data_IF_131970405841
#
_entry.id   IF_131970405841
#
_cell.length_a   1.000
_cell.length_b   1.000
_cell.length_c   1.000
_cell.angle_alpha   90.00
_cell.angle_beta   90.00
_cell.angle_gamma   90.00
#
_symmetry.space_group_name_H-M   'P 1'
#
loop_
_entity.id
_entity.type
_entity.pdbx_description
1 polymer ?
#
# COMPACT_ATOMS: atom_id res chain seq x y z
N UNK A 1 -6.49 14.99 3.91
CA UNK A 1 -5.14 13.94 3.80
C UNK A 1 -4.83 13.38 2.14
N UNK A 2 -3.56 13.49 1.97
CA UNK A 2 -3.05 12.83 0.64
C UNK A 2 -3.12 11.15 0.95
N UNK A 3 -3.79 10.93 -0.06
CA UNK A 3 -3.41 9.10 0.00
C UNK A 3 -3.03 8.76 -1.69
N UNK A 4 -2.28 8.24 -1.44
CA UNK A 4 -1.04 7.21 -2.62
C UNK A 4 -2.51 6.14 -2.62
N UNK A 5 -2.44 5.78 -3.59
CA UNK A 5 -2.68 4.61 -4.05
C UNK A 5 -4.23 4.84 -3.47
N UNK A 6 -5.05 5.53 -4.04
CA UNK A 6 -6.34 5.56 -3.28
C UNK A 6 -6.99 5.06 -4.39
N UNK A 7 -7.32 4.50 -5.30
CA UNK A 7 -8.08 3.59 -6.15
C UNK A 7 -7.33 1.81 -5.82
N UNK A 8 -6.15 1.95 -5.18
CA UNK A 8 -5.86 0.71 -4.63
C UNK A 8 -7.02 0.02 -3.63
N UNK A 9 -7.19 -1.48 -3.09
CA UNK A 9 -7.87 -1.80 -2.10
C UNK A 9 -8.32 -1.55 -1.20
N UNK A 10 -6.75 -1.32 -0.69
CA UNK A 10 -6.55 -0.39 0.55
C UNK A 10 -6.64 0.93 1.22
N UNK A 11 -6.39 1.73 0.09
CA UNK A 11 -6.77 3.07 0.08
C UNK A 11 -7.83 3.77 -0.05
N UNK A 12 -8.79 2.38 -1.05
CA UNK A 12 -10.46 3.20 -1.45
C UNK A 12 -10.77 3.10 -0.01
N UNK A 13 -10.89 1.99 0.62
CA UNK A 13 -11.71 1.87 2.07
C UNK A 13 -11.08 2.47 2.79
N UNK A 14 -9.86 3.18 2.77
CA UNK A 14 -9.64 3.99 3.78
C UNK A 14 -9.89 5.61 3.17
N UNK A 15 -9.68 6.20 1.73
CA UNK A 15 -10.42 7.54 1.22
C UNK A 15 -12.20 7.79 1.49
N UNK A 16 -12.99 6.30 1.42
CA UNK A 16 -14.20 6.36 1.84
C UNK A 16 -14.79 6.23 2.95
N UNK A 17 -14.12 5.92 4.13
CA UNK A 17 -14.37 5.93 5.36
C UNK A 17 -13.58 7.34 5.86
N UNK A 18 -12.48 8.06 5.92
CA UNK A 18 -12.31 9.61 5.95
C UNK A 18 -13.33 10.32 5.45
N UNK A 19 -13.41 10.05 4.16
CA UNK A 19 -14.52 11.23 3.19
C UNK A 19 -15.70 10.91 4.27
N UNK A 20 -16.37 10.04 4.65
CA UNK A 20 -17.87 9.93 5.64
C UNK A 20 -17.54 10.50 6.80
N UNK A 21 -16.12 10.52 7.52
CA UNK A 21 -16.01 11.79 8.39
C UNK A 21 -15.51 12.97 7.98
N UNK A 22 -16.27 13.85 7.05
CA UNK A 22 -16.03 14.80 6.25
C UNK A 22 -14.92 15.34 6.32
N UNK A 23 -13.87 14.31 5.68
CA UNK A 23 -12.25 14.78 5.49
C UNK A 23 -12.04 15.09 4.01
N UNK A 24 -11.28 16.55 3.68
CA UNK A 24 -10.58 16.27 2.48
C UNK A 24 -9.54 15.84 2.06
N UNK A 25 -10.12 14.55 1.18
CA UNK A 25 -8.76 13.95 0.24
C UNK A 25 -8.14 14.22 -0.86
N UNK A 26 -6.95 14.27 -0.81
CA UNK A 26 -6.09 14.08 -1.73
C UNK A 26 -6.41 12.47 -2.58
N UNK A 27 -6.27 12.24 -3.24
CA UNK A 27 -6.10 10.63 -4.15
C UNK A 27 -5.51 10.42 -5.48
N UNK A 28 -4.25 9.91 -5.26
CA UNK A 28 -2.99 10.19 -6.38
C UNK A 28 -2.72 8.39 -5.97
N UNK A 29 -3.04 7.64 -7.66
CA UNK A 29 -2.76 6.52 -8.36
C UNK A 29 -2.49 6.49 -9.56
N UNK A 30 -1.68 5.79 -9.81
CA UNK A 30 -1.01 5.18 -10.98
C UNK A 30 -1.63 4.45 -12.03
N UNK A 31 -2.67 3.95 -11.49
CA UNK A 31 -3.47 3.17 -12.46
C UNK A 31 -2.88 2.03 -13.58
N UNK A 32 -1.99 2.01 -12.31
CA UNK A 32 -1.27 0.59 -13.33
C UNK A 32 -1.81 -0.70 -13.67
N UNK A 33 -1.26 -1.54 -14.54
CA UNK A 33 -1.95 -2.75 -14.90
C UNK A 33 -1.30 -4.23 -14.52
N UNK A 34 -1.01 -4.09 -13.01
CA UNK A 34 -0.92 -5.45 -12.40
C UNK A 34 -2.08 -6.09 -12.27
N UNK A 35 -3.04 -5.73 -12.10
CA UNK A 35 -4.39 -6.74 -12.43
C UNK A 35 -5.61 -5.27 -13.07
N UNK A 36 -7.00 -6.25 -13.33
CA UNK A 36 -7.66 -5.25 -14.20
C UNK A 36 -7.52 -4.06 -13.81
N UNK A 37 -7.39 -2.88 -14.56
CA UNK A 37 -7.79 -1.64 -13.80
C UNK A 37 -9.01 -0.63 -14.46
N UNK A 38 -9.92 -1.80 -14.65
CA UNK A 38 -11.27 -1.37 -14.23
C UNK A 38 -12.08 -1.55 -13.17
N UNK A 39 -11.29 -2.69 -12.32
CA UNK A 39 -11.73 -2.55 -10.77
C UNK A 39 -11.11 -1.27 -10.09
N UNK A 40 -9.81 -0.69 -10.41
CA UNK A 40 -9.68 0.76 -9.82
C UNK A 40 -10.19 1.79 -10.52
N UNK A 41 -10.65 1.44 -11.78
CA UNK A 41 -11.77 3.08 -12.20
C UNK A 41 -12.83 2.63 -11.50
N UNK A 42 -13.65 1.69 -11.04
CA UNK A 42 -14.93 1.55 -10.67
C UNK A 42 -14.54 1.72 -9.18
N UNK A 43 -13.37 1.69 -8.71
CA UNK A 43 -13.38 2.47 -7.12
C UNK A 43 -13.23 3.85 -7.10
N UNK A 44 -12.18 4.39 -8.26
CA UNK A 44 -11.99 5.58 -8.24
C UNK A 44 -13.57 6.36 -8.50
N UNK A 45 -14.67 5.92 -9.20
CA UNK A 45 -15.43 6.29 -9.68
C UNK A 45 -16.41 6.76 -8.41
N UNK A 46 -16.29 5.89 -7.84
CA UNK A 46 -17.35 5.99 -6.47
C UNK A 46 -16.52 6.66 -4.92
N UNK A 47 -15.23 7.14 -5.24
CA UNK A 47 -14.91 8.17 -4.57
C UNK A 47 -15.09 9.79 -5.00
N UNK A 48 -14.70 9.79 -6.66
CA UNK A 48 -15.07 10.92 -7.08
C UNK A 48 -16.77 11.41 -7.08
N UNK A 49 -17.68 10.50 -6.51
CA UNK A 49 -19.06 11.15 -6.58
C UNK A 49 -18.77 12.25 -5.08
N UNK A 50 -18.34 12.11 -4.24
CA UNK A 50 -17.94 13.36 -3.33
C UNK A 50 -16.97 14.06 -3.58
N UNK A 51 -17.68 15.62 -2.89
CA UNK A 51 -17.38 16.66 -3.31
C UNK A 51 -15.95 16.54 -2.58
N UNK A 52 -15.59 16.26 -1.45
CA UNK A 52 -14.18 16.51 -0.74
C UNK A 52 -13.27 15.41 -1.35
N UNK A 53 -13.37 15.01 -2.22
CA UNK A 53 -12.47 14.22 -2.87
C UNK A 53 -11.45 14.76 -4.45
N UNK A 54 -10.23 14.81 -4.22
CA UNK A 54 -9.38 15.23 -5.26
C UNK A 54 -8.91 14.26 -5.68
N UNK A 55 -9.26 14.18 -7.01
CA UNK A 55 -8.33 12.56 -7.77
C UNK A 55 -7.18 13.41 -8.76
N UNK A 56 -5.74 12.74 -8.62
CA UNK A 56 -4.77 12.75 -9.43
C UNK A 56 -4.47 11.60 -9.91
N UNK A 57 -3.88 11.50 -11.23
CA UNK A 57 -3.66 10.26 -11.77
C UNK A 57 -2.44 10.65 -12.05
N UNK A 58 -0.94 9.91 -12.02
CA UNK A 58 0.15 9.89 -11.43
C UNK A 58 0.84 8.64 -10.74
N UNK A 59 2.23 8.48 -10.94
CA UNK A 59 3.04 7.68 -10.56
C UNK A 59 4.06 8.55 -9.45
N UNK A 60 4.08 7.62 -8.05
CA UNK A 60 4.55 7.92 -7.33
C UNK A 60 6.27 8.63 -7.42
N UNK A 61 6.66 8.12 -8.40
CA UNK A 61 7.85 8.53 -8.96
C UNK A 61 8.10 9.86 -9.92
N UNK A 62 6.35 10.26 -9.95
CA UNK A 62 6.49 11.59 -10.86
C UNK A 62 6.73 13.11 -9.52
N UNK A 63 8.21 13.48 -9.11
CA UNK A 63 8.20 14.10 -8.30
C UNK A 63 7.77 15.91 -8.08
N UNK A 64 7.37 16.13 -9.81
CA UNK A 64 6.58 17.33 -10.05
C UNK A 64 5.29 17.38 -9.74
N UNK A 65 4.74 15.83 -10.07
CA UNK A 65 3.23 15.94 -9.76
C UNK A 65 3.09 16.07 -8.38
N UNK A 66 4.11 15.77 -7.52
CA UNK A 66 3.75 15.29 -6.14
C UNK A 66 4.02 16.82 -5.21
N UNK A 67 4.99 17.59 -5.88
CA UNK A 67 4.86 19.05 -5.45
C UNK A 67 3.63 20.06 -5.99
N UNK A 68 3.29 19.49 -7.31
CA UNK A 68 2.17 20.13 -7.76
C UNK A 68 1.24 19.79 -6.70
N UNK A 69 0.54 18.59 -6.22
CA UNK A 69 -0.35 18.25 -5.60
C UNK A 69 0.10 19.06 -3.94
N UNK A 70 1.02 18.69 -3.99
CA UNK A 70 1.53 19.71 -2.32
C UNK A 70 1.05 21.23 -2.07
N UNK A 71 1.66 21.79 -3.42
CA UNK A 71 1.28 23.02 -3.51
C UNK A 71 0.11 23.53 -3.15
N UNK A 72 -0.71 22.59 -4.11
CA UNK A 72 -2.54 23.11 -4.63
C UNK A 72 -3.32 23.05 -2.81
N UNK A 73 -3.01 22.00 -2.35
CA UNK A 73 -3.69 21.22 -1.00
C UNK A 73 -3.34 21.27 0.36
N UNK A 74 -1.61 21.72 0.34
CA UNK A 74 -1.04 21.44 1.68
C UNK A 74 -1.74 20.51 2.43
N UNK A 75 -1.74 19.05 2.00
CA UNK A 75 -2.44 17.79 3.37
C UNK A 75 -1.31 18.05 4.58
N UNK A 76 -2.20 17.92 5.27
CA UNK A 76 -1.17 17.90 6.79
C UNK A 76 -1.02 16.40 7.34
N UNK A 77 -1.51 15.53 6.14
CA UNK A 77 -1.81 14.05 6.44
C UNK A 77 -1.14 13.27 5.55
N UNK A 78 -0.36 12.58 4.93
CA UNK A 78 0.29 11.83 4.38
C UNK A 78 -0.18 9.94 4.33
N UNK A 79 -0.58 9.70 4.10
CA UNK A 79 -1.12 8.15 3.96
C UNK A 79 -0.30 7.44 2.73
N UNK A 80 0.88 6.84 2.81
CA UNK A 80 1.29 6.17 1.59
C UNK A 80 1.63 4.75 1.71
N UNK A 81 0.19 4.53 0.32
CA UNK A 81 -0.29 3.28 0.29
C UNK A 81 0.46 2.70 -1.34
N UNK A 82 0.75 3.10 -1.71
CA UNK A 82 1.26 2.93 -3.39
C UNK A 82 2.32 2.83 -3.08
N UNK A 83 2.32 1.09 -3.54
CA UNK A 83 3.48 0.20 -3.87
C UNK A 83 3.10 -0.93 -4.81
N UNK A 84 4.17 -1.15 -5.66
CA UNK A 84 4.24 -2.85 -6.62
C UNK A 84 4.01 -3.58 -5.06
N UNK A 85 2.91 -4.70 -5.03
CA UNK A 85 2.82 -5.64 -4.24
C UNK A 85 3.14 -6.80 -5.14
N UNK A 86 2.83 -7.82 -4.27
CA UNK A 86 3.09 -9.08 -5.08
C UNK A 86 4.60 -9.92 -4.13
N UNK A 87 4.80 -11.19 -3.78
CA UNK A 87 5.90 -11.62 -3.69
C UNK A 87 6.64 -12.36 -4.80
N UNK A 88 5.56 -12.91 -5.27
CA UNK A 88 5.46 -13.37 -6.52
C UNK A 88 6.14 -12.50 -7.73
N UNK A 89 4.98 -12.04 -8.31
CA UNK A 89 5.47 -10.71 -9.12
C UNK A 89 6.91 -9.74 -9.36
N UNK A 90 7.30 -9.70 -7.96
CA UNK A 90 8.78 -9.28 -7.64
C UNK A 90 9.86 -10.08 -8.26
N UNK A 91 9.64 -11.48 -8.49
CA UNK A 91 10.75 -12.09 -9.24
C UNK A 91 10.89 -11.94 -10.56
N UNK A 92 9.21 -11.83 -11.34
CA UNK A 92 8.79 -11.35 -12.56
C UNK A 92 9.31 -10.55 -12.95
N UNK A 93 9.02 -9.30 -12.42
CA UNK A 93 9.61 -7.74 -13.04
C UNK A 93 9.79 -6.73 -11.88
N UNK A 94 11.27 -7.23 -11.35
CA UNK A 94 11.61 -6.88 -10.12
C UNK A 94 11.85 -4.93 -10.40
N UNK A 95 12.40 -4.85 -11.20
CA UNK A 95 12.18 -3.01 -11.49
C UNK A 95 11.14 -2.36 -11.13
N UNK A 96 10.00 -2.44 -11.58
CA UNK A 96 8.64 -1.85 -10.83
C UNK A 96 8.62 -1.69 -9.64
N UNK A 97 9.11 -2.87 -8.74
CA UNK A 97 9.38 -2.78 -7.12
C UNK A 97 10.64 -1.75 -6.81
N UNK A 98 11.56 -1.85 -7.24
CA UNK A 98 12.64 -0.32 -7.55
C UNK A 98 12.00 0.67 -7.91
N UNK A 99 11.77 1.21 -8.85
CA UNK A 99 10.75 2.40 -9.27
C UNK A 99 9.66 2.68 -8.38
N UNK A 100 8.78 1.95 -7.99
CA UNK A 100 7.48 2.16 -7.10
C UNK A 100 7.70 2.02 -5.64
N UNK A 101 8.46 1.18 -5.07
CA UNK A 101 8.42 0.98 -3.80
C UNK A 101 10.04 1.72 -3.18
N UNK A 102 10.84 2.01 -3.95
CA UNK A 102 12.31 2.29 -3.24
C UNK A 102 12.53 4.17 -4.16
N UNK A 103 11.98 4.32 -5.35
CA UNK A 103 12.46 5.86 -5.74
C UNK A 103 10.61 6.24 -5.46
N UNK A 104 10.10 5.85 -5.53
CA UNK A 104 8.98 7.15 -5.26
C UNK A 104 8.58 6.71 -3.96
N UNK A 105 8.71 5.78 -2.49
CA UNK A 105 8.81 6.05 -1.23
C UNK A 105 9.96 7.24 -1.06
N UNK A 106 11.20 7.44 -1.49
CA UNK A 106 12.09 8.18 -1.70
C UNK A 106 11.38 9.65 -1.89
N UNK A 107 10.63 9.77 -3.04
CA UNK A 107 10.22 11.50 -3.59
C UNK A 107 9.03 11.76 -2.26
N UNK A 108 8.30 10.39 -1.65
CA UNK A 108 7.16 10.84 -0.35
C UNK A 108 7.87 11.31 0.61
N UNK A 109 9.31 11.14 1.07
CA UNK A 109 9.89 11.18 2.01
C UNK A 109 10.56 12.67 2.23
N UNK A 110 11.16 12.60 0.99
CA UNK A 110 11.42 14.01 0.43
C UNK A 110 10.68 15.57 -0.06
N UNK A 111 9.54 14.79 0.07
CA UNK A 111 8.27 15.63 -0.42
C UNK A 111 7.83 15.99 1.39
N UNK A 112 7.91 15.27 2.16
CA UNK A 112 7.72 15.04 3.53
C UNK A 112 8.82 15.84 4.19
N UNK A 113 9.79 15.72 4.00
CA UNK A 113 11.05 16.26 4.73
C UNK A 113 10.85 18.05 3.91
N UNK A 114 10.45 18.16 2.52
CA UNK A 114 10.50 19.68 2.72
C UNK A 114 9.15 20.76 3.13
N UNK A 115 8.08 19.76 3.29
CA UNK A 115 6.87 20.15 3.58
C UNK A 115 6.25 20.41 5.00
N UNK A 116 6.99 19.39 5.72
CA UNK A 116 6.83 18.68 6.90
C UNK A 116 5.12 18.65 7.56
N UNK A 117 4.56 17.75 6.75
CA UNK A 117 3.16 17.19 7.42
C UNK A 117 3.24 17.09 8.99
N UNK A 118 1.79 16.97 9.31
CA UNK A 118 1.78 16.75 10.69
C UNK A 118 2.03 15.08 10.80
N UNK A 119 1.94 14.47 9.98
CA UNK A 119 2.51 12.71 10.16
C UNK A 119 2.65 12.02 8.68
N UNK A 120 3.09 11.35 8.55
CA UNK A 120 3.33 10.64 7.48
C UNK A 120 2.95 8.99 8.14
N UNK A 121 2.09 8.84 7.32
CA UNK A 121 1.64 7.60 7.67
C UNK A 121 1.79 5.95 6.47
N UNK A 122 2.84 5.08 6.70
CA UNK A 122 3.17 4.50 5.34
C UNK A 122 2.63 2.78 5.23
N UNK A 123 2.86 2.40 4.50
CA UNK A 123 2.35 0.83 4.12
C UNK A 123 3.80 -0.05 4.30
N UNK A 124 4.30 -0.92 5.19
CA UNK A 124 5.10 -1.88 5.15
C UNK A 124 4.33 -3.37 4.64
N UNK A 125 4.82 -4.41 5.44
CA UNK A 125 4.40 -6.00 5.25
C UNK A 125 4.62 -6.71 6.01
N UNK A 126 3.89 -8.06 6.44
CA UNK A 126 4.46 -8.86 7.07
C UNK A 126 5.14 -9.70 6.45
N UNK A 127 5.20 -9.21 5.14
CA UNK A 127 6.62 -10.24 4.80
C UNK A 127 7.45 -9.72 5.02
N UNK A 128 8.25 -8.66 5.61
CA UNK A 128 9.26 -8.06 6.01
C UNK A 128 9.94 -9.11 7.50
N UNK A 129 9.42 -10.46 8.20
CA UNK A 129 9.50 -11.12 9.12
C UNK A 129 10.33 -12.30 8.89
N UNK A 130 10.15 -12.63 7.39
CA UNK A 130 10.77 -13.17 6.69
C UNK A 130 10.78 -14.82 7.27
N UNK A 131 11.92 -15.71 6.87
CA UNK A 131 11.60 -17.24 8.11
C UNK A 131 11.55 -16.99 9.61
N UNK A 132 10.87 -15.95 10.03
CA UNK A 132 10.78 -16.29 11.45
C UNK A 132 9.70 -16.86 11.93
N UNK A 133 10.33 -18.06 12.94
CA UNK A 133 8.95 -18.85 13.56
C UNK A 133 8.67 -18.82 14.68
N UNK A 134 9.30 -17.81 15.48
CA UNK A 134 8.64 -17.65 16.52
C UNK A 134 7.09 -16.94 16.62
N UNK A 135 6.10 -17.55 17.21
CA UNK A 135 4.93 -17.01 16.97
C UNK A 135 4.01 -16.91 17.65
N UNK A 136 3.10 -15.69 18.02
CA UNK A 136 2.53 -15.00 17.15
C UNK A 136 3.73 -13.92 16.75
N UNK A 137 3.95 -13.08 15.90
CA UNK A 137 4.75 -12.30 14.75
C UNK A 137 3.76 -10.77 15.85
N UNK A 138 4.98 -10.33 15.83
CA UNK A 138 4.75 -9.17 16.56
C UNK A 138 5.91 -8.62 16.12
N UNK A 139 5.95 -6.24 16.33
CA UNK A 139 6.92 -5.79 15.68
C UNK A 139 7.91 -5.39 16.55
N UNK A 140 8.18 -5.90 17.86
CA UNK A 140 10.02 -5.81 17.99
C UNK A 140 10.90 -7.29 17.59
N UNK A 141 9.91 -7.96 16.84
CA UNK A 141 10.83 -9.02 16.10
C UNK A 141 12.36 -8.31 15.00
N UNK A 142 13.07 -9.07 15.19
CA UNK A 142 14.10 -9.25 14.17
C UNK A 142 13.68 -9.51 12.50
N UNK A 143 13.57 -8.44 11.98
CA UNK A 143 13.02 -8.59 10.63
C UNK A 143 14.60 -8.30 9.22
N UNK A 144 15.52 -8.75 9.76
CA UNK A 144 16.83 -8.79 8.96
C UNK A 144 16.56 -9.54 7.96
N UNK A 145 16.21 -10.81 7.16
CA UNK A 145 16.35 -11.55 6.33
C UNK A 145 14.82 -12.20 5.57
N UNK A 146 14.87 -10.82 4.99
CA UNK A 146 13.83 -11.11 4.07
C UNK A 146 13.92 -11.93 2.58
N UNK A 147 12.33 -12.79 2.72
CA UNK A 147 12.39 -13.58 1.67
C UNK A 147 12.58 -13.36 0.47
N UNK A 148 11.96 -12.55 0.36
CA UNK A 148 11.73 -12.10 -1.24
C UNK A 148 12.38 -10.55 -1.47
N UNK A 149 12.24 -10.16 -3.04
CA UNK A 149 13.00 -8.79 -3.27
C UNK A 149 11.45 -7.55 -2.81
N UNK A 150 10.55 -7.69 -2.96
CA UNK A 150 9.36 -7.13 -2.33
C UNK A 150 9.07 -6.43 -1.26
N UNK A 151 9.78 -8.25 -0.11
CA UNK A 151 9.81 -7.93 1.10
C UNK A 151 11.76 -6.89 1.47
N UNK A 152 12.20 -7.45 0.90
CA UNK A 152 13.55 -6.33 0.81
C UNK A 152 13.52 -4.97 0.67
N UNK A 153 12.59 -4.66 -0.65
CA UNK A 153 12.29 -3.05 -0.46
C UNK A 153 11.15 -2.49 0.16
N UNK A 154 10.50 -3.47 1.17
CA UNK A 154 9.46 -3.08 1.93
C UNK A 154 9.97 -2.60 3.30
N UNK A 155 11.63 -3.51 3.67
CA UNK A 155 12.51 -3.62 4.87
C UNK A 155 13.36 -2.33 4.66
N UNK A 156 13.56 -2.29 3.65
CA UNK A 156 14.46 -0.70 3.17
C UNK A 156 13.69 0.61 3.65
N UNK A 157 12.38 0.60 3.01
CA UNK A 157 11.69 1.73 2.79
C UNK A 157 11.37 1.88 4.97
N UNK A 158 11.55 0.71 5.55
CA UNK A 158 11.25 0.93 7.02
C UNK A 158 12.77 1.11 7.24
N UNK A 159 14.07 1.62 6.70
CA UNK A 159 15.38 1.66 7.80
C UNK A 159 15.25 3.45 7.36
N UNK A 160 14.93 3.37 5.53
CA UNK A 160 15.02 5.07 5.52
C UNK A 160 14.03 5.53 6.00
N UNK A 161 12.91 5.40 6.29
CA UNK A 161 11.69 6.30 6.92
C UNK A 161 12.10 6.40 8.52
N UNK A 162 13.15 5.82 8.81
CA UNK A 162 13.75 5.65 10.60
C UNK A 162 14.84 6.39 10.27
N UNK A 163 15.46 6.55 9.63
CA UNK A 163 16.37 7.98 9.35
C UNK A 163 15.76 9.04 8.77
N UNK A 164 14.69 9.10 8.06
CA UNK A 164 14.55 10.48 8.09
C UNK A 164 13.61 11.35 8.93
N UNK A 165 12.95 10.38 9.72
CA UNK A 165 11.89 10.53 11.12
C UNK A 165 13.15 11.36 12.24
N UNK A 166 14.62 10.67 12.13
CA UNK A 166 15.29 10.76 13.20
C UNK A 166 16.04 12.02 12.73
N UNK A 167 16.66 12.30 11.21
CA UNK A 167 17.53 13.05 11.04
C UNK A 167 16.85 14.38 10.58
N UNK A 168 15.36 14.69 10.29
CA UNK A 168 14.39 16.02 10.21
C UNK A 168 13.78 16.28 11.06
N UNK A 169 13.27 15.40 11.79
CA UNK A 169 12.23 15.43 12.99
C UNK A 169 11.15 16.05 12.86
N UNK A 170 10.01 14.88 12.09
CA UNK A 170 8.87 14.72 12.00
C UNK A 170 8.55 13.40 12.14
N UNK A 171 7.04 13.29 12.51
CA UNK A 171 7.00 11.89 13.06
C UNK A 171 5.92 10.30 11.52
N UNK A 172 6.58 9.56 11.47
CA UNK A 172 6.50 8.69 10.46
C UNK A 172 6.26 7.14 11.46
N UNK A 173 4.85 6.42 11.13
CA UNK A 173 4.70 5.38 11.38
C UNK A 173 4.48 4.27 10.36
N UNK A 174 5.67 3.22 10.32
CA UNK A 174 5.01 2.18 9.53
C UNK A 174 3.98 1.35 9.85
N UNK A 175 3.01 0.60 9.00
CA UNK A 175 2.17 -0.49 9.07
C UNK A 175 2.64 -1.87 9.08
N UNK A 176 3.05 -3.00 9.51
CA UNK A 176 3.32 -4.24 8.52
C UNK A 176 2.14 -4.75 8.82
N UNK A 177 1.47 -4.66 7.57
CA UNK A 177 -0.21 -4.96 7.16
C UNK A 177 0.30 -6.40 6.92
N UNK A 178 -0.72 -7.70 7.55
CA UNK A 178 -0.25 -8.63 6.83
C UNK A 178 -1.80 -9.02 5.50
N UNK A 179 -2.44 -10.19 5.81
CA UNK A 179 -3.09 -10.46 4.76
C UNK A 179 -4.47 -10.01 4.98
N UNK A 180 -4.76 -8.82 3.95
CA UNK A 180 -5.96 -7.66 4.47
C UNK A 180 -6.91 -8.58 3.15
N UNK A 181 -8.22 -8.48 3.85
CA UNK A 181 -9.66 -9.18 2.79
C UNK A 181 -10.55 -8.14 3.29
N UNK A 182 -11.71 -8.41 2.14
CA UNK A 182 -12.65 -7.49 2.28
C UNK A 182 -13.48 -7.36 0.54
N UNK A 183 -14.48 -6.69 1.03
CA UNK A 183 -15.23 -6.13 -0.34
C UNK A 183 -14.25 -5.50 -1.15
N UNK A 184 -14.45 -5.66 -2.49
CA UNK A 184 -13.20 -4.78 -3.31
C UNK A 184 -12.01 -5.15 -3.22
N UNK A 185 -11.72 -6.53 -2.60
CA UNK A 185 -10.40 -7.05 -2.90
C UNK A 185 -9.73 -6.99 -3.81
N UNK A 186 -8.19 -7.20 -4.03
CA UNK A 186 -7.69 -7.56 -4.27
C UNK A 186 -7.66 -9.17 -5.45
N UNK A 187 -7.98 -8.92 -6.78
CA UNK A 187 -8.30 -10.25 -7.58
C UNK A 187 -6.90 -11.35 -7.61
N UNK A 188 -5.70 -10.98 -7.55
CA UNK A 188 -4.61 -11.76 -7.45
C UNK A 188 -4.31 -12.38 -6.11
N UNK A 189 -5.18 -11.95 -5.12
CA UNK A 189 -5.01 -12.51 -3.98
C UNK A 189 -5.56 -14.05 -3.38
N UNK A 190 -5.58 -15.08 -2.59
CA UNK A 190 -5.76 -16.57 -2.58
C UNK A 190 -7.14 -16.27 -2.29
N UNK A 191 -7.96 -15.65 -1.50
CA UNK A 191 -9.71 -15.87 -1.61
C UNK A 191 -10.42 -15.29 -2.51
N UNK A 192 -9.63 -14.02 -3.32
CA UNK A 192 -10.30 -13.75 -4.74
C UNK A 192 -10.27 -14.99 -5.54
N UNK A 193 -9.16 -15.47 -6.07
CA UNK A 193 -8.75 -16.64 -6.41
C UNK A 193 -9.73 -17.90 -6.55
N UNK A 194 -9.45 -18.18 -5.45
CA UNK A 194 -10.21 -19.75 -4.85
C UNK A 194 -11.72 -19.89 -5.24
N UNK A 195 -12.60 -18.32 -4.91
CA UNK A 195 -14.01 -18.14 -5.18
C UNK A 195 -14.30 -17.72 -6.64
N UNK A 196 -13.29 -17.34 -7.06
CA UNK A 196 -13.40 -17.23 -8.89
C UNK A 196 -13.42 -18.89 -9.29
N UNK A 197 -12.91 -19.46 -9.05
CA UNK A 197 -12.37 -20.88 -9.97
C UNK A 197 -12.98 -21.57 -9.25
N UNK A 198 -14.02 -21.43 -7.92
CA UNK A 198 -14.68 -22.32 -7.48
C UNK A 198 -16.07 -22.50 -7.68
N UNK A 199 -16.45 -20.90 -8.29
CA UNK A 199 -17.82 -20.49 -9.07
C UNK A 199 -18.26 -20.89 -10.06
N UNK A 200 -16.62 -20.77 -10.91
CA UNK A 200 -16.90 -21.48 -12.43
C UNK A 200 -16.30 -22.70 -12.69
N UNK A 201 -16.46 -23.94 -11.39
CA UNK A 201 -16.00 -25.60 -12.06
C UNK A 201 -14.56 -25.79 -12.27
N UNK A 202 -13.64 -24.49 -11.95
CA UNK A 202 -12.20 -24.35 -12.08
C UNK A 202 -11.37 -25.23 -11.15
N UNK A 203 -10.21 -25.73 -11.79
CA UNK A 203 -9.60 -26.38 -10.55
C UNK A 203 -9.10 -24.86 -9.27
N UNK A 204 -8.14 -25.47 -8.29
CA UNK A 204 -7.61 -24.28 -7.52
C UNK A 204 -6.27 -25.23 -6.94
N UNK A 205 -5.27 -23.94 -7.23
CA UNK A 205 -3.85 -24.31 -6.77
C UNK A 205 -3.54 -24.97 -5.36
N UNK A 206 -3.71 -25.62 -4.66
CA UNK A 206 -3.52 -25.52 -3.60
C UNK A 206 -1.56 -25.82 -3.38
N UNK A 207 -1.03 -24.91 -2.31
CA UNK A 207 0.28 -24.70 -1.66
C UNK A 207 0.45 -25.36 -0.87
N UNK A 208 1.87 -26.02 -1.27
CA UNK A 208 2.51 -26.83 0.68
C UNK A 208 1.37 -27.82 0.94
N UNK A 209 0.98 -28.41 0.60
CA UNK A 209 -0.46 -29.71 0.34
C UNK A 209 -1.31 -28.77 1.50
N UNK A 210 -1.55 -27.63 1.16
CA UNK A 210 -2.93 -26.55 1.90
C UNK A 210 -2.04 -26.71 3.80
N UNK A 211 -0.56 -27.02 3.92
CA UNK A 211 -0.52 -26.68 5.25
C UNK A 211 0.46 -25.48 5.73
N UNK A 212 -0.69 -24.42 5.27
CA UNK A 212 -0.75 -23.13 5.62
C UNK A 212 -1.52 -22.54 6.26
N UNK A 213 -0.45 -21.47 7.38
CA UNK A 213 -1.01 -20.76 8.37
C UNK A 213 -1.09 -19.05 7.75
N UNK A 214 -2.31 -18.63 7.92
CA UNK A 214 -2.46 -16.98 7.74
C UNK A 214 -3.23 -15.82 8.42
N UNK A 215 -2.21 -14.98 8.95
CA UNK A 215 -3.18 -14.03 9.59
C UNK A 215 -4.55 -13.35 8.75
N UNK A 216 -5.36 -12.76 8.53
CA UNK A 216 -6.30 -12.66 7.69
C UNK A 216 -6.80 -10.86 8.72
N UNK A 217 -6.69 -9.64 7.89
CA UNK A 217 -7.01 -8.72 8.80
C UNK A 217 -8.25 -8.12 8.07
N UNK A 218 -9.70 -8.17 8.45
CA UNK A 218 -10.64 -7.52 7.64
C UNK A 218 -10.53 -5.90 7.36
N UNK A 219 -10.51 -5.61 6.41
CA UNK A 219 -10.27 -4.19 5.49
C UNK A 219 -10.87 -2.75 6.13
N UNK A 220 -12.18 -3.34 6.93
CA UNK A 220 -12.86 -2.36 7.47
C UNK A 220 -12.17 -2.23 9.10
N UNK A 221 -11.51 -3.08 10.05
CA UNK A 221 -10.76 -3.26 11.13
C UNK A 221 -9.56 -2.37 10.64
N UNK A 222 -8.41 -2.85 9.75
CA UNK A 222 -7.74 -1.64 9.37
C UNK A 222 -7.84 -0.17 9.20
N UNK A 223 -8.89 -0.03 8.50
CA UNK A 223 -8.89 1.65 8.09
C UNK A 223 -10.12 2.29 9.36
#
# INVERSE_FOLDING_TARGET
>A
ALITGSSGFIGFHLARFLLSCDWKIIGLDGMTDYYDVNLKRARQKLLCENTNFYNYQGMVQDSKLLNEIYSNHKPNIIIHLAAQAGVRYSIENPISYVESNLIGTFHILEMARRYKPDHLLMASTSSVYGSNKDMPLHENQKCDTPMSFYAATKKSNEAIAHSYSHLYDFPITMFRFFTVYGPWGRPDMALFKFTKNILSDKPIDVYNEGNMIRDFTYVADLV
#
